data_IF_175235464833
#
_entry.id   IF_175235464833
#
_cell.length_a   1.000
_cell.length_b   1.000
_cell.length_c   1.000
_cell.angle_alpha   90.00
_cell.angle_beta   90.00
_cell.angle_gamma   90.00
#
_symmetry.space_group_name_H-M   'P 1'
#
loop_
_entity.id
_entity.type
_entity.pdbx_description
1 polymer ?
#
# COMPACT_ATOMS: atom_id res chain seq x y z
N UNK A 1 4.96 29.07 2.13
CA UNK A 1 5.04 28.28 1.81
C UNK A 1 3.62 27.38 1.67
N UNK A 2 3.61 27.27 0.63
CA UNK A 2 1.58 26.81 0.67
C UNK A 2 1.65 25.38 1.56
N UNK A 3 0.69 25.27 2.47
CA UNK A 3 0.26 23.91 2.52
C UNK A 3 -0.47 23.17 1.63
N UNK A 4 -0.46 21.48 1.74
CA UNK A 4 -0.49 20.67 1.11
C UNK A 4 -1.84 20.52 0.94
N UNK A 5 -2.74 21.33 1.40
CA UNK A 5 -4.66 21.27 1.08
C UNK A 5 -4.73 22.34 0.44
N UNK A 6 -3.97 23.60 0.47
CA UNK A 6 -4.15 24.90 -0.43
C UNK A 6 -3.58 24.49 -2.13
N UNK A 7 -2.46 24.09 -2.24
CA UNK A 7 -2.11 23.09 -3.43
C UNK A 7 -2.55 22.41 -3.88
N UNK A 8 -3.54 21.33 -3.34
CA UNK A 8 -4.67 20.47 -3.39
C UNK A 8 -5.60 21.06 -4.40
N UNK A 9 -5.95 22.15 -3.43
CA UNK A 9 -7.37 22.94 -3.42
C UNK A 9 -6.80 24.09 -5.11
N UNK A 10 -5.88 24.32 -5.33
CA UNK A 10 -5.31 25.07 -6.04
C UNK A 10 -4.84 24.35 -8.08
N UNK A 11 -5.17 22.58 -7.42
CA UNK A 11 -5.16 22.23 -8.79
C UNK A 11 -5.83 22.17 -9.78
N UNK A 12 -5.66 22.79 -10.89
CA UNK A 12 -6.51 22.03 -12.48
C UNK A 12 -7.08 20.82 -12.29
N UNK A 13 -7.75 20.45 -12.04
CA UNK A 13 -8.26 18.51 -12.20
C UNK A 13 -8.90 18.37 -13.47
N UNK A 14 -8.53 17.54 -13.94
CA UNK A 14 -8.87 17.31 -15.98
C UNK A 14 -10.25 16.51 -15.37
N UNK A 15 -11.31 15.91 -16.08
CA UNK A 15 -12.09 15.08 -16.03
C UNK A 15 -11.81 13.56 -16.04
N UNK A 16 -12.18 12.85 -14.84
CA UNK A 16 -11.66 11.30 -14.94
C UNK A 16 -12.06 10.78 -16.15
N UNK A 17 -12.49 11.00 -17.10
CA UNK A 17 -12.57 10.21 -18.41
C UNK A 17 -11.54 10.61 -19.38
N UNK A 18 -10.85 11.97 -19.29
CA UNK A 18 -9.65 12.19 -19.79
C UNK A 18 -8.25 11.59 -19.46
N UNK A 19 -8.39 11.58 -17.93
CA UNK A 19 -7.27 10.20 -17.21
C UNK A 19 -7.36 8.93 -18.00
N UNK A 20 -8.80 8.54 -17.67
CA UNK A 20 -8.92 7.46 -18.44
C UNK A 20 -8.64 7.16 -19.81
N UNK A 21 -8.96 8.07 -20.38
CA UNK A 21 -7.99 8.10 -22.21
C UNK A 21 -6.48 7.88 -21.81
N UNK A 22 -5.96 8.59 -21.27
CA UNK A 22 -4.50 8.66 -20.97
C UNK A 22 -4.06 7.45 -21.33
N UNK A 23 -4.77 6.43 -19.73
CA UNK A 23 -4.51 4.57 -19.83
C UNK A 23 -5.02 4.21 -21.31
N UNK A 24 -5.72 4.43 -22.50
CA UNK A 24 -6.71 3.77 -23.11
C UNK A 24 -7.68 2.90 -22.79
N UNK A 25 -8.09 3.07 -21.64
CA UNK A 25 -9.80 2.84 -21.51
C UNK A 25 -10.82 3.32 -21.89
N UNK A 26 -12.05 2.66 -22.36
CA UNK A 26 -12.66 3.30 -23.28
C UNK A 26 -13.93 3.35 -22.34
N UNK A 27 -15.02 4.39 -22.45
CA UNK A 27 -15.98 4.79 -21.59
C UNK A 27 -16.89 3.44 -21.28
N UNK A 28 -16.92 2.64 -21.25
CA UNK A 28 -17.67 1.22 -20.91
C UNK A 28 -16.78 0.76 -19.64
N UNK A 29 -15.49 0.65 -19.99
CA UNK A 29 -14.53 0.32 -19.07
C UNK A 29 -14.24 0.89 -17.72
N UNK A 30 -15.14 1.98 -17.21
CA UNK A 30 -14.94 2.53 -16.02
C UNK A 30 -16.39 2.86 -15.76
N UNK A 31 -16.44 3.57 -14.43
CA UNK A 31 -17.98 3.29 -13.76
C UNK A 31 -17.39 4.82 -12.84
N UNK A 32 -18.12 5.97 -13.17
CA UNK A 32 -18.43 7.06 -12.65
C UNK A 32 -18.50 7.48 -11.08
N UNK A 33 -17.44 8.38 -10.22
CA UNK A 33 -17.97 8.21 -8.81
C UNK A 33 -17.65 9.90 -9.39
N UNK A 34 -18.90 10.73 -9.57
CA UNK A 34 -18.32 12.23 -9.99
C UNK A 34 -17.93 12.49 -10.92
N UNK A 35 -17.08 13.97 -11.08
CA UNK A 35 -16.63 13.66 -12.17
C UNK A 35 -14.95 13.42 -12.05
N UNK A 36 -14.24 13.16 -11.40
CA UNK A 36 -12.57 13.55 -11.19
C UNK A 36 -12.40 12.22 -10.14
N UNK A 37 -13.32 11.30 -10.13
CA UNK A 37 -12.91 9.54 -9.50
C UNK A 37 -13.90 8.56 -10.54
N UNK A 38 -13.72 7.57 -10.85
CA UNK A 38 -13.86 6.34 -11.52
C UNK A 38 -13.38 4.90 -10.69
N UNK A 39 -14.55 3.76 -11.13
CA UNK A 39 -14.22 2.74 -10.50
C UNK A 39 -13.51 1.65 -12.53
N UNK A 40 -12.68 1.13 -11.80
CA UNK A 40 -11.99 0.62 -13.17
C UNK A 40 -12.27 -1.38 -13.38
N UNK A 41 -13.20 -1.38 -14.45
CA UNK A 41 -13.76 -2.68 -14.37
C UNK A 41 -12.73 -3.76 -15.03
N UNK A 42 -12.99 -4.81 -13.71
CA UNK A 42 -11.76 -5.77 -13.68
C UNK A 42 -11.91 -6.30 -14.90
N UNK A 43 -12.99 -6.69 -16.19
CA UNK A 43 -13.14 -6.76 -17.61
C UNK A 43 -11.86 -6.53 -18.39
N UNK A 44 -11.44 -5.36 -18.11
CA UNK A 44 -9.86 -4.89 -18.92
C UNK A 44 -8.84 -5.56 -18.90
N UNK A 45 -8.75 -6.47 -17.58
CA UNK A 45 -7.45 -7.89 -17.75
C UNK A 45 -7.90 -8.97 -18.43
N UNK A 46 -9.43 -9.31 -19.08
CA UNK A 46 -9.63 -10.00 -19.80
C UNK A 46 -9.31 -9.75 -21.06
N UNK A 47 -10.06 -8.25 -21.66
CA UNK A 47 -9.78 -8.00 -22.88
C UNK A 47 -8.59 -7.33 -23.59
N UNK A 48 -7.62 -7.47 -22.58
CA UNK A 48 -6.34 -7.19 -22.32
C UNK A 48 -5.43 -8.27 -22.29
N UNK A 49 -5.78 -9.15 -22.12
CA UNK A 49 -4.73 -11.11 -21.90
C UNK A 49 -3.85 -11.18 -23.23
N UNK A 50 -2.61 -11.23 -22.64
CA UNK A 50 -1.64 -11.20 -23.32
C UNK A 50 -0.61 -10.33 -24.38
N UNK A 51 -1.34 -9.15 -23.68
CA UNK A 51 -0.75 -7.95 -24.01
C UNK A 51 1.37 -8.40 -22.83
N UNK A 52 2.23 -7.46 -23.74
CA UNK A 52 3.08 -7.22 -22.66
C UNK A 52 2.61 -6.49 -21.90
N UNK A 53 3.30 -6.72 -20.51
CA UNK A 53 3.37 -5.99 -19.51
C UNK A 53 4.30 -4.25 -19.36
N UNK A 54 4.21 -3.43 -19.09
CA UNK A 54 4.86 -2.31 -18.56
C UNK A 54 5.56 -3.12 -17.07
N UNK A 55 6.80 -2.28 -16.72
CA UNK A 55 7.68 -2.16 -16.00
C UNK A 55 7.20 -1.69 -14.50
N UNK A 56 7.16 -2.77 -13.72
CA UNK A 56 6.56 -2.53 -12.30
C UNK A 56 8.33 -2.34 -11.25
N UNK A 57 7.52 -0.36 -10.97
CA UNK A 57 8.60 -0.51 -10.17
C UNK A 57 8.29 0.00 -8.51
N UNK A 58 9.01 -0.51 -7.54
CA UNK A 58 8.74 -1.03 -6.07
C UNK A 58 9.06 0.55 -5.36
N UNK A 59 8.36 1.93 -5.26
CA UNK A 59 8.91 2.38 -4.11
C UNK A 59 8.76 1.69 -3.01
N UNK A 60 10.07 1.42 -1.84
CA UNK A 60 10.28 1.52 -0.52
C UNK A 60 10.99 2.56 0.41
N UNK A 61 11.63 2.28 1.39
CA UNK A 61 12.52 3.61 2.58
C UNK A 61 12.77 2.89 3.19
N UNK A 62 14.09 3.33 3.84
CA UNK A 62 14.61 3.02 4.93
C UNK A 62 13.81 2.76 6.02
N UNK A 63 14.48 2.50 7.48
CA UNK A 63 13.34 1.98 8.22
C UNK A 63 12.69 3.29 8.93
N UNK A 64 11.02 3.82 9.03
CA UNK A 64 10.41 4.79 9.32
C UNK A 64 11.27 5.77 10.76
N UNK A 65 11.13 6.93 10.49
CA UNK A 65 11.60 7.57 11.65
C UNK A 65 10.68 8.68 11.76
N UNK A 66 10.52 9.75 12.91
CA UNK A 66 9.86 10.93 13.06
C UNK A 66 10.17 11.87 12.24
N UNK A 67 10.98 11.86 11.89
CA UNK A 67 11.07 12.93 10.49
C UNK A 67 10.42 12.92 9.50
N UNK A 68 10.07 11.65 9.17
CA UNK A 68 9.20 11.26 7.89
C UNK A 68 10.62 11.28 6.44
N UNK A 69 10.29 10.12 5.50
CA UNK A 69 11.26 9.93 4.55
C UNK A 69 10.72 10.42 3.40
N UNK A 70 8.72 10.88 2.82
CA UNK A 70 8.39 10.94 2.21
C UNK A 70 8.21 9.89 0.72
N UNK A 71 8.22 8.58 1.27
CA UNK A 71 7.87 7.98 0.48
C UNK A 71 7.04 8.06 -0.60
N UNK A 72 6.00 8.22 -0.11
CA UNK A 72 4.45 8.62 -1.20
C UNK A 72 5.00 9.56 -1.89
N UNK A 73 5.09 10.38 -1.39
CA UNK A 73 5.86 11.96 -2.19
C UNK A 73 6.84 11.21 -3.23
N UNK A 74 7.66 11.06 -2.93
CA UNK A 74 8.70 10.30 -4.53
C UNK A 74 7.62 9.33 -4.85
N UNK A 75 6.86 8.23 -4.29
CA UNK A 75 6.44 7.27 -5.70
C UNK A 75 5.28 8.28 -6.93
N UNK A 76 4.86 9.14 -6.07
CA UNK A 76 4.06 9.98 -6.79
C UNK A 76 4.57 10.54 -8.50
N UNK A 77 5.86 11.27 -7.37
CA UNK A 77 6.68 12.33 -8.06
C UNK A 77 7.39 11.45 -9.07
N UNK A 78 7.61 10.40 -9.18
CA UNK A 78 8.52 9.68 -9.68
C UNK A 78 7.55 9.41 -11.00
N UNK A 79 6.09 8.97 -10.84
CA UNK A 79 5.14 9.61 -11.75
C UNK A 79 4.61 9.53 -12.62
N UNK A 80 5.03 11.36 -12.07
CA UNK A 80 4.72 12.98 -13.00
C UNK A 80 6.40 12.93 -13.33
N UNK A 81 7.34 12.35 -13.31
CA UNK A 81 8.66 12.65 -13.83
C UNK A 81 8.57 11.99 -14.91
N UNK A 82 8.43 10.35 -14.49
CA UNK A 82 8.40 9.25 -15.96
C UNK A 82 7.16 10.39 -16.92
N UNK A 83 6.27 10.84 -16.90
CA UNK A 83 5.62 11.25 -17.60
C UNK A 83 5.50 12.41 -18.38
N UNK A 84 6.61 12.86 -17.72
CA UNK A 84 7.33 14.63 -18.04
C UNK A 84 8.30 14.19 -19.11
N UNK A 85 9.23 12.83 -19.19
CA UNK A 85 9.92 12.13 -19.97
C UNK A 85 9.13 11.06 -21.00
N UNK A 86 8.04 11.68 -21.25
CA UNK A 86 7.31 11.09 -22.46
C UNK A 86 6.90 9.72 -22.12
N UNK A 87 6.58 8.81 -21.12
CA UNK A 87 6.79 7.38 -20.88
C UNK A 87 5.34 7.66 -20.20
N UNK A 88 4.24 6.32 -20.72
CA UNK A 88 3.03 6.66 -19.96
C UNK A 88 2.82 5.72 -18.25
N UNK A 89 2.97 6.24 -17.63
CA UNK A 89 3.09 5.87 -16.11
C UNK A 89 1.75 6.05 -15.28
N UNK A 90 1.79 5.25 -14.66
CA UNK A 90 0.83 5.16 -13.62
C UNK A 90 1.40 4.82 -11.91
N UNK A 91 0.67 5.62 -10.91
CA UNK A 91 1.25 5.46 -9.79
C UNK A 91 0.00 4.48 -9.19
N UNK A 92 0.29 3.53 -8.27
CA UNK A 92 -0.70 2.62 -7.43
C UNK A 92 -0.40 3.00 -5.72
N UNK A 93 -1.38 3.29 -5.23
CA UNK A 93 -1.59 3.56 -3.87
C UNK A 93 -2.76 3.03 -3.62
N UNK A 94 -1.94 2.82 -1.40
CA UNK A 94 -3.11 2.57 -0.76
C UNK A 94 -4.32 3.75 -0.28
N UNK A 95 -5.51 2.78 -0.16
CA UNK A 95 -6.57 3.99 0.63
C UNK A 95 -6.19 3.86 1.73
N UNK A 96 -6.21 5.51 2.92
CA UNK A 96 -6.42 5.86 4.06
C UNK A 96 -7.48 5.33 4.81
N UNK A 97 -7.09 5.11 5.43
CA UNK A 97 -8.14 4.59 7.15
C UNK A 97 -9.08 6.09 6.67
N UNK A 98 -10.27 6.78 7.46
CA UNK A 98 -11.07 7.81 7.46
C UNK A 98 -10.88 7.64 8.99
N UNK A 99 -10.50 7.18 9.59
CA UNK A 99 -10.22 7.67 11.55
C UNK A 99 -9.20 8.39 11.73
N UNK A 100 -8.06 8.15 11.16
CA UNK A 100 -6.52 8.99 11.34
C UNK A 100 -6.75 10.57 10.75
N UNK A 101 -7.98 11.07 9.76
CA UNK A 101 -7.68 11.98 9.13
C UNK A 101 -8.85 13.19 10.18
N UNK A 102 -9.61 12.24 11.23
CA UNK A 102 -10.01 13.05 12.32
C UNK A 102 -8.86 13.26 13.63
N UNK A 103 -7.75 12.41 13.82
CA UNK A 103 -7.23 12.87 14.62
C UNK A 103 -5.72 13.29 14.34
N UNK A 104 -4.37 13.23 14.56
CA UNK A 104 -3.26 14.16 13.85
C UNK A 104 -2.55 13.65 13.33
N UNK A 105 -2.92 12.82 12.24
CA UNK A 105 -2.01 12.04 11.01
C UNK A 105 -3.33 13.08 9.85
N UNK A 106 -2.51 13.84 9.23
CA UNK A 106 -3.23 14.18 7.90
C UNK A 106 -1.98 13.88 6.34
N UNK A 107 -3.32 13.35 5.47
CA UNK A 107 -2.82 13.11 4.28
C UNK A 107 -1.85 11.74 4.22
N UNK A 108 -2.15 10.61 3.54
CA UNK A 108 -1.85 9.94 3.14
C UNK A 108 -1.63 9.86 1.34
N UNK A 109 -2.40 11.07 0.92
CA UNK A 109 -1.79 10.98 -0.80
C UNK A 109 -0.90 12.10 -1.30
N UNK A 110 0.29 12.05 -0.30
CA UNK A 110 1.58 12.32 -1.34
C UNK A 110 1.61 13.78 -0.22
N UNK A 111 2.59 14.89 -0.80
CA UNK A 111 2.57 15.71 0.04
C UNK A 111 3.70 17.20 -1.36
N UNK A 112 3.11 18.33 -0.41
CA UNK A 112 3.95 19.37 -1.29
C UNK A 112 2.83 19.33 -3.18
N UNK A 113 4.46 19.72 -4.13
CA UNK A 113 3.59 19.40 -5.46
C UNK A 113 3.35 17.81 -5.81
N UNK A 114 3.44 17.02 -4.62
CA UNK A 114 3.51 15.82 -5.42
C UNK A 114 2.16 14.95 -4.64
N UNK A 115 1.06 15.27 -5.16
CA UNK A 115 0.15 14.58 -4.61
C UNK A 115 -0.92 13.92 -5.22
N UNK A 116 -1.57 13.36 -5.17
CA UNK A 116 -2.89 12.52 -5.72
C UNK A 116 -4.08 13.19 -5.06
N UNK A 117 -5.45 13.83 -6.06
CA UNK A 117 -6.21 14.22 -5.83
C UNK A 117 -7.22 14.11 -6.49
N UNK A 118 -9.03 14.14 -5.91
CA UNK A 118 -8.98 14.93 -4.85
C UNK A 118 -8.85 14.59 -3.71
N UNK A 119 -7.52 14.92 -2.92
CA UNK A 119 -7.65 14.95 -1.43
C UNK A 119 -8.19 14.65 -0.28
N UNK A 120 -9.65 15.82 -0.26
CA UNK A 120 -10.75 15.37 0.48
C UNK A 120 -11.30 14.03 0.51
N UNK A 121 -11.30 13.87 -0.81
CA UNK A 121 -12.49 12.92 -1.05
C UNK A 121 -12.14 11.23 -0.60
N UNK A 122 -10.25 11.40 -0.63
CA UNK A 122 -9.64 10.36 -0.54
C UNK A 122 -9.54 10.28 0.80
N UNK A 123 -9.27 11.01 1.73
CA UNK A 123 -9.11 10.94 3.29
C UNK A 123 -10.09 10.87 3.89
N UNK A 124 -11.69 10.73 2.83
CA UNK A 124 -12.53 10.58 3.67
C UNK A 124 -13.60 9.23 3.35
N UNK A 125 -14.43 9.31 2.35
CA UNK A 125 -15.58 8.02 2.16
C UNK A 125 -15.09 7.49 0.60
N UNK A 126 -14.42 8.67 0.17
CA UNK A 126 -13.93 8.11 -1.32
C UNK A 126 -14.73 7.47 -2.21
N UNK A 127 -14.62 5.96 -2.79
CA UNK A 127 -15.79 5.15 -3.26
C UNK A 127 -16.69 4.12 -2.64
N UNK A 128 -16.28 4.29 -1.49
CA UNK A 128 -17.05 3.30 -0.60
C UNK A 128 -16.02 2.14 0.54
N UNK A 129 -15.17 1.70 -0.59
CA UNK A 129 -14.38 0.28 -0.35
C UNK A 129 -13.89 0.39 1.06
N UNK A 130 -13.81 0.99 2.02
CA UNK A 130 -13.40 0.65 3.63
C UNK A 130 -14.72 0.26 3.90
N UNK A 131 -15.93 1.06 3.70
CA UNK A 131 -17.41 0.86 4.09
C UNK A 131 -18.01 -0.54 4.17
N UNK A 132 -17.68 -0.84 2.55
CA UNK A 132 -17.86 -2.71 2.12
C UNK A 132 -17.16 -3.34 2.50
N UNK A 133 -15.85 -3.54 3.08
CA UNK A 133 -14.80 -4.28 3.84
C UNK A 133 -15.36 -4.17 5.60
N UNK A 134 -15.82 -3.19 6.05
CA UNK A 134 -16.32 -3.05 7.63
C UNK A 134 -18.19 -3.72 7.57
N UNK A 135 -19.00 -3.76 6.30
CA UNK A 135 -19.99 -4.33 6.14
C UNK A 135 -19.44 -5.53 6.06
N UNK A 136 -18.48 -6.22 5.08
CA UNK A 136 -18.21 -7.76 5.06
C UNK A 136 -18.13 -8.20 6.32
N UNK A 137 -16.95 -7.23 6.92
CA UNK A 137 -16.58 -8.09 8.48
C UNK A 137 -17.21 -8.27 9.37
N UNK A 138 -18.58 -7.23 9.39
CA UNK A 138 -19.03 -7.21 10.43
C UNK A 138 -20.10 -7.86 10.28
N UNK A 139 -20.94 -8.14 9.04
CA UNK A 139 -22.18 -9.36 8.98
C UNK A 139 -21.05 -10.80 9.27
N UNK A 140 -20.09 -11.04 8.93
CA UNK A 140 -19.42 -11.96 9.19
C UNK A 140 -20.02 -12.44 10.75
N UNK A 141 -18.94 -11.05 11.57
CA UNK A 141 -19.60 -11.23 12.80
C UNK A 141 -20.98 -11.27 13.21
N UNK A 142 -21.74 -10.61 12.98
CA UNK A 142 -23.46 -10.73 13.25
C UNK A 142 -23.69 -12.49 12.74
N UNK A 143 -23.09 -12.98 12.36
CA UNK A 143 -23.73 -14.50 11.44
C UNK A 143 -23.22 -15.30 12.23
N UNK A 144 -22.08 -15.35 12.92
CA UNK A 144 -21.38 -15.85 14.22
C UNK A 144 -22.22 -15.85 14.96
N UNK A 145 -22.70 -14.70 15.67
CA UNK A 145 -23.62 -14.38 17.16
C UNK A 145 -25.27 -15.22 16.85
N UNK A 146 -25.48 -15.06 15.31
CA UNK A 146 -26.86 -15.51 15.28
C UNK A 146 -26.64 -16.57 15.41
N UNK A 147 -25.84 -17.92 14.47
CA UNK A 147 -25.71 -19.29 14.55
C UNK A 147 -25.96 -19.71 16.18
N UNK A 148 -24.79 -18.86 16.65
CA UNK A 148 -24.52 -19.76 17.87
C UNK A 148 -26.09 -19.11 19.09
N UNK A 149 -26.78 -17.99 18.60
CA UNK A 149 -28.32 -17.57 19.10
C UNK A 149 -29.59 -18.66 18.85
N UNK A 150 -29.41 -19.29 17.22
CA UNK A 150 -30.02 -20.27 16.70
C UNK A 150 -30.08 -21.32 17.10
N UNK A 151 -29.14 -22.10 17.99
CA UNK A 151 -28.99 -23.53 18.40
C UNK A 151 -28.01 -23.91 17.99
N UNK A 152 -26.66 -23.30 18.03
CA UNK A 152 -25.19 -23.24 17.73
C UNK A 152 -25.04 -24.79 17.18
N UNK A 153 -25.26 -25.23 16.00
CA UNK A 153 -24.99 -26.71 15.23
C UNK A 153 -23.91 -27.26 15.15
N UNK A 154 -22.92 -26.00 15.29
CA UNK A 154 -21.06 -25.78 14.86
C UNK A 154 -20.90 -26.22 16.62
N UNK A 155 -21.79 -26.00 17.79
CA UNK A 155 -21.16 -26.58 18.42
C UNK A 155 -19.86 -24.97 18.91
N UNK A 156 -19.91 -24.29 18.38
CA UNK A 156 -18.98 -22.71 18.54
C UNK A 156 -18.88 -22.36 20.06
N UNK A 157 -17.73 -22.40 20.29
CA UNK A 157 -17.07 -21.85 21.70
C UNK A 157 -17.14 -20.49 21.89
N UNK A 158 -18.22 -19.67 22.00
CA UNK A 158 -17.80 -18.43 22.78
C UNK A 158 -16.72 -18.29 23.10
N UNK A 159 -15.45 -18.47 24.31
CA UNK A 159 -14.42 -17.97 23.82
C UNK A 159 -13.28 -18.44 23.65
N UNK A 160 -13.79 -19.01 22.27
CA UNK A 160 -12.70 -19.62 21.09
C UNK A 160 -13.05 -18.64 19.81
N UNK A 161 -13.46 -17.58 19.83
CA UNK A 161 -13.97 -17.14 19.02
C UNK A 161 -12.78 -15.97 18.71
N UNK A 162 -12.29 -16.19 17.59
CA UNK A 162 -10.97 -15.42 17.05
C UNK A 162 -11.33 -14.07 16.21
N UNK A 163 -12.66 -14.19 15.36
CA UNK A 163 -13.04 -13.05 14.90
C UNK A 163 -13.83 -11.70 15.37
N UNK A 164 -13.23 -10.56 15.42
CA UNK A 164 -13.43 -9.53 15.90
C UNK A 164 -14.51 -8.70 15.44
N UNK A 165 -15.06 -7.15 15.28
CA UNK A 165 -15.86 -6.60 14.79
C UNK A 165 -14.44 -5.50 14.32
N UNK A 166 -15.05 -4.64 13.83
CA UNK A 166 -14.39 -3.70 12.91
C UNK A 166 -15.12 -2.12 12.55
N UNK A 167 -14.44 -1.04 12.74
CA UNK A 167 -15.27 0.23 12.80
C UNK A 167 -13.98 1.40 12.15
N UNK A 168 -14.11 2.05 10.91
CA UNK A 168 -13.34 2.69 10.39
C UNK A 168 -12.67 4.11 11.65
N UNK A 169 -13.05 4.29 12.89
CA UNK A 169 -12.75 5.12 13.88
C UNK A 169 -11.66 4.72 14.74
N UNK A 170 -11.23 6.13 15.16
CA UNK A 170 -9.89 5.48 15.80
C UNK A 170 -10.60 5.62 17.78
N UNK A 171 -11.38 4.66 17.61
CA UNK A 171 -12.17 4.56 19.14
C UNK A 171 -11.56 3.29 19.81
N UNK A 172 -10.78 4.14 21.08
CA UNK A 172 -10.12 3.15 21.80
C UNK A 172 -10.86 2.39 23.22
N UNK A 173 -12.22 2.57 23.48
CA UNK A 173 -13.18 2.54 24.53
C UNK A 173 -14.02 0.84 23.80
N UNK A 174 -13.66 0.56 22.18
CA UNK A 174 -14.48 -0.39 21.55
C UNK A 174 -13.15 -1.93 22.02
N UNK A 175 -11.95 -1.09 22.23
CA UNK A 175 -10.74 -2.18 22.58
C UNK A 175 -11.46 -3.29 23.38
N UNK A 176 -11.66 -3.50 24.25
CA UNK A 176 -12.55 -4.46 24.87
C UNK A 176 -13.90 -4.35 25.40
N UNK A 177 -14.94 -5.66 24.54
CA UNK A 177 -15.96 -5.12 24.91
C UNK A 177 -16.57 -6.62 25.41
N UNK A 178 -17.86 -6.54 26.13
CA UNK A 178 -18.75 -7.71 26.49
C UNK A 178 -20.11 -7.16 25.39
N UNK A 179 -20.65 -8.62 24.52
CA UNK A 179 -21.28 -8.17 23.32
C UNK A 179 -22.59 -9.34 24.33
N UNK A 180 -24.39 -9.35 23.49
CA UNK A 180 -24.96 -10.53 23.73
C UNK A 180 -25.95 -10.47 25.11
N UNK A 181 -25.18 -9.41 26.01
CA UNK A 181 -25.67 -9.23 27.45
C UNK A 181 -27.46 -8.67 27.65
N UNK A 182 -28.02 -9.32 28.92
CA UNK A 182 -29.36 -8.90 29.34
C UNK A 182 -30.14 -10.06 28.27
N UNK A 183 -29.58 -11.18 27.62
CA UNK A 183 -30.33 -12.22 27.17
C UNK A 183 -30.90 -12.12 25.64
N UNK A 184 -30.02 -10.68 25.35
CA UNK A 184 -30.35 -10.60 23.90
C UNK A 184 -29.26 -11.27 22.64
N UNK A 185 -28.62 -12.05 23.78
CA UNK A 185 -27.60 -13.14 22.64
C UNK A 185 -26.88 -14.07 23.51
N UNK A 186 -25.89 -14.36 22.92
CA UNK A 186 -24.60 -15.45 24.03
C UNK A 186 -24.22 -14.29 24.33
N UNK A 187 -23.87 -14.16 25.79
CA UNK A 187 -22.82 -13.35 26.07
C UNK A 187 -21.53 -13.78 26.21
N UNK A 188 -20.44 -12.97 25.64
CA UNK A 188 -18.88 -12.93 25.25
C UNK A 188 -18.44 -11.62 25.16
N UNK A 189 -17.05 -12.16 25.56
CA UNK A 189 -16.08 -11.03 25.23
C UNK A 189 -15.39 -10.86 23.69
N UNK A 190 -15.44 -9.53 23.40
CA UNK A 190 -14.47 -9.66 22.10
C UNK A 190 -14.07 -7.91 21.71
N UNK A 191 -13.40 -7.59 20.19
CA UNK A 191 -13.18 -6.28 20.48
C UNK A 191 -13.64 -5.65 19.30
N UNK A 192 -12.95 -4.38 19.26
CA UNK A 192 -13.16 -3.80 17.63
C UNK A 192 -11.92 -3.25 16.97
N UNK A 193 -11.63 -3.98 16.27
CA UNK A 193 -10.20 -3.16 15.62
C UNK A 193 -10.72 -2.23 14.15
N UNK A 194 -9.81 -1.56 13.91
CA UNK A 194 -10.08 -0.54 12.88
C UNK A 194 -10.01 -1.29 11.74
N UNK A 195 -10.80 -0.33 10.30
CA UNK A 195 -11.56 -1.78 9.08
C UNK A 195 -9.94 -2.01 8.71
N UNK A 196 -9.06 -0.94 8.65
CA UNK A 196 -8.00 -1.64 7.28
C UNK A 196 -6.81 -2.43 8.46
N UNK A 197 -7.32 -3.01 9.60
CA UNK A 197 -7.12 -4.33 10.22
C UNK A 197 -7.69 -5.56 9.56
N UNK A 198 -8.40 -5.24 9.24
CA UNK A 198 -9.31 -6.89 9.08
C UNK A 198 -8.86 -7.58 7.97
N UNK A 199 -8.89 -9.09 8.01
CA UNK A 199 -8.36 -9.69 7.24
C UNK A 199 -9.36 -10.02 6.20
N UNK A 200 -10.36 -9.49 6.10
CA UNK A 200 -11.09 -8.77 4.50
C UNK A 200 -10.31 -7.76 3.86
N UNK A 201 -9.85 -6.74 4.07
CA UNK A 201 -9.13 -5.72 3.72
C UNK A 201 -7.76 -6.41 3.11
N UNK A 202 -7.27 -7.86 3.73
CA UNK A 202 -5.83 -7.97 3.14
C UNK A 202 -6.32 -9.54 2.18
N UNK A 203 -7.76 -10.07 2.02
CA UNK A 203 -8.40 -10.52 1.53
C UNK A 203 -8.74 -9.59 -0.02
N UNK A 204 -9.04 -9.05 -0.16
CA UNK A 204 -9.53 -7.97 -1.14
C UNK A 204 -7.94 -7.09 -1.33
N UNK A 205 -7.35 -6.69 -1.47
CA UNK A 205 -5.87 -6.58 -1.56
C UNK A 205 -5.13 -7.60 -2.34
N UNK A 206 -5.23 -9.07 -2.19
CA UNK A 206 -4.43 -10.16 -2.24
C UNK A 206 -5.45 -10.89 -3.24
N UNK A 207 -6.69 -10.83 -3.58
CA UNK A 207 -7.02 -11.52 -4.60
C UNK A 207 -7.38 -10.90 -6.01
N UNK A 208 -7.34 -12.21 -6.89
CA UNK A 208 -7.33 -11.74 -8.28
C UNK A 208 -7.87 -12.24 -9.00
N UNK A 209 -9.35 -12.22 -8.70
CA UNK A 209 -10.89 -12.02 -9.42
C UNK A 209 -11.86 -12.30 -8.12
N UNK A 210 -12.95 -11.83 -8.90
CA UNK A 210 -13.83 -12.15 -7.59
C UNK A 210 -14.25 -13.41 -7.13
N UNK A 211 -13.92 -14.77 -8.10
CA UNK A 211 -14.01 -16.18 -7.03
C UNK A 211 -12.85 -16.33 -6.75
N UNK A 212 -11.68 -15.59 -6.82
CA UNK A 212 -10.36 -16.48 -5.77
C UNK A 212 -10.84 -15.19 -4.16
N UNK A 213 -11.50 -14.23 -4.65
CA UNK A 213 -11.95 -13.41 -3.49
C UNK A 213 -12.80 -14.18 -2.81
N UNK A 214 -13.80 -14.51 -3.13
CA UNK A 214 -15.08 -15.26 -2.38
C UNK A 214 -14.28 -16.62 -2.05
N UNK A 215 -13.61 -17.62 -2.19
CA UNK A 215 -12.97 -18.66 -2.01
C UNK A 215 -12.01 -18.43 -0.74
N UNK A 216 -11.47 -17.33 -0.83
CA UNK A 216 -10.70 -16.75 0.23
C UNK A 216 -11.35 -16.47 1.47
N UNK A 217 -12.42 -15.91 1.59
CA UNK A 217 -12.85 -15.56 2.15
C UNK A 217 -13.96 -16.37 2.85
N UNK A 218 -14.30 -17.84 1.79
CA UNK A 218 -14.22 -18.90 2.63
C UNK A 218 -13.52 -19.67 3.51
N UNK A 219 -12.10 -19.23 3.79
CA UNK A 219 -11.09 -20.29 4.19
C UNK A 219 -11.09 -19.66 5.59
N UNK A 220 -11.59 -18.53 5.74
CA UNK A 220 -11.26 -17.37 7.21
C UNK A 220 -11.73 -17.99 8.23
N UNK A 221 -10.85 -18.32 9.17
CA UNK A 221 -11.34 -19.10 10.57
C UNK A 221 -11.57 -18.11 11.76
N UNK A 222 -13.25 -18.73 12.12
CA UNK A 222 -13.36 -17.51 12.90
C UNK A 222 -13.27 -17.66 14.35
N UNK A 223 -12.88 -19.18 14.55
CA UNK A 223 -12.96 -20.04 16.15
C UNK A 223 -12.63 -21.14 16.02
N UNK A 224 -12.93 -21.79 17.01
CA UNK A 224 -13.03 -23.07 17.33
C UNK A 224 -14.17 -23.51 17.92
N UNK A 225 -14.81 -24.72 17.80
CA UNK A 225 -16.26 -25.85 18.52
C UNK A 225 -15.64 -26.25 20.08
N UNK A 226 -16.40 -26.65 20.68
CA UNK A 226 -16.08 -27.07 21.92
C UNK A 226 -15.39 -27.95 21.85
N UNK A 227 -15.48 -29.00 20.57
CA UNK A 227 -14.67 -30.49 20.58
C UNK A 227 -13.37 -29.92 19.78
N UNK A 228 -12.78 -28.77 19.20
CA UNK A 228 -11.61 -28.30 19.07
C UNK A 228 -11.83 -28.58 17.79
N UNK A 229 -12.70 -28.22 16.69
CA UNK A 229 -12.70 -28.70 15.08
C UNK A 229 -12.53 -27.04 14.97
N UNK A 230 -11.85 -26.85 14.14
CA UNK A 230 -11.92 -25.46 13.28
C UNK A 230 -13.27 -25.00 12.73
N UNK A 231 -13.87 -23.62 13.18
CA UNK A 231 -15.28 -23.17 12.14
C UNK A 231 -14.76 -22.05 11.49
N UNK A 232 -14.86 -21.75 10.42
CA UNK A 232 -14.76 -21.30 9.05
C UNK A 232 -16.03 -20.56 8.40
N UNK A 233 -15.65 -19.18 7.87
CA UNK A 233 -16.99 -18.53 7.10
C UNK A 233 -17.84 -19.64 6.53
N UNK A 234 -17.18 -20.82 5.38
CA UNK A 234 -18.05 -21.29 4.69
C UNK A 234 -19.02 -22.16 5.55
N UNK A 235 -18.38 -22.41 6.72
CA UNK A 235 -19.03 -23.70 7.50
C UNK A 235 -20.53 -23.03 8.43
N UNK A 236 -20.37 -21.35 8.56
CA UNK A 236 -21.52 -20.66 8.98
C UNK A 236 -21.89 -20.02 7.47
N UNK A 237 -22.03 -20.31 5.87
CA UNK A 237 -22.35 -20.07 4.65
C UNK A 237 -22.03 -18.64 4.46
N UNK A 238 -21.23 -17.49 5.34
CA UNK A 238 -21.52 -16.36 5.20
C UNK A 238 -20.40 -15.78 3.42
N UNK A 239 -19.80 -16.69 3.72
CA UNK A 239 -18.55 -15.98 1.99
C UNK A 239 -19.18 -15.59 0.95
N UNK A 240 -20.27 -15.94 0.39
CA UNK A 240 -20.77 -15.91 -0.18
C UNK A 240 -21.82 -14.30 -0.51
N UNK A 241 -21.94 -14.25 0.86
CA UNK A 241 -22.94 -12.59 1.13
C UNK A 241 -21.76 -11.68 1.65
N UNK A 242 -20.87 -11.94 1.85
CA UNK A 242 -19.23 -11.68 2.19
C UNK A 242 -19.10 -10.80 0.93
N UNK A 243 -18.62 -11.44 -0.16
CA UNK A 243 -18.27 -11.37 -1.09
C UNK A 243 -19.40 -10.60 -2.17
N UNK A 244 -20.77 -10.92 -2.12
CA UNK A 244 -21.60 -9.85 -2.89
C UNK A 244 -21.48 -8.02 -2.31
N UNK A 245 -21.47 -8.23 -0.74
CA UNK A 245 -20.78 -6.35 -0.56
C UNK A 245 -19.92 -6.31 -1.07
N UNK A 246 -18.93 -7.06 -1.35
CA UNK A 246 -17.27 -6.18 -1.67
C UNK A 246 -17.57 -6.58 -3.20
N UNK A 247 -18.22 -6.66 -4.23
CA UNK A 247 -18.79 -6.70 -5.60
C UNK A 247 -18.13 -5.72 -6.49
N UNK A 248 -18.50 -4.37 -6.23
CA UNK A 248 -17.96 -3.22 -6.71
C UNK A 248 -16.59 -2.32 -5.72
N UNK A 249 -16.25 -3.24 -4.39
CA UNK A 249 -15.19 -2.72 -3.77
C UNK A 249 -13.80 -3.37 -4.05
N UNK A 250 -14.28 -4.45 -4.99
CA UNK A 250 -13.13 -5.00 -5.76
C UNK A 250 -12.18 -4.00 -7.39
N UNK A 251 -12.74 -3.37 -7.91
CA UNK A 251 -12.80 -2.99 -8.78
C UNK A 251 -11.78 -1.37 -7.95
N UNK A 252 -10.68 -1.72 -8.86
CA UNK A 252 -9.53 -0.63 -8.98
C UNK A 252 -10.42 0.98 -8.76
N UNK A 253 -9.73 2.26 -7.76
CA UNK A 253 -10.17 3.70 -8.34
C UNK A 253 -9.58 4.24 -9.26
N UNK A 254 -9.85 5.00 -10.11
CA UNK A 254 -9.15 5.42 -11.02
C UNK A 254 -9.32 7.11 -10.54
N UNK A 255 -8.11 7.63 -10.05
CA UNK A 255 -7.82 9.22 -9.84
C UNK A 255 -7.06 9.87 -10.53
N UNK A 256 -6.33 11.11 -9.95
CA UNK A 256 -5.04 11.80 -10.76
C UNK A 256 -3.65 12.29 -9.83
N UNK A 257 -2.91 12.70 -10.36
CA UNK A 257 -2.17 13.41 -9.74
C UNK A 257 -2.64 14.99 -10.07
N UNK A 258 -1.77 16.08 -9.08
CA UNK A 258 -1.71 17.21 -9.26
C UNK A 258 -1.31 17.69 -11.00
N UNK A 259 -0.44 17.24 -11.31
CA UNK A 259 0.03 16.95 -12.78
C UNK A 259 -0.59 16.41 -13.85
N UNK A 260 -2.07 15.63 -13.71
CA UNK A 260 -2.83 14.88 -14.18
C UNK A 260 -2.58 13.59 -14.31
N UNK A 261 -1.37 13.31 -13.79
CA UNK A 261 -0.93 12.01 -14.05
C UNK A 261 -1.43 10.61 -13.79
N UNK A 262 -2.22 9.92 -14.37
CA UNK A 262 -3.20 8.84 -14.03
C UNK A 262 -2.11 7.95 -12.49
N UNK A 263 -3.51 7.72 -11.91
CA UNK A 263 -3.15 7.09 -10.43
C UNK A 263 -4.70 6.22 -9.81
N UNK A 264 -4.13 5.18 -9.05
CA UNK A 264 -5.05 4.06 -8.86
C UNK A 264 -4.75 4.12 -7.01
N UNK A 265 -5.87 4.15 -6.51
CA UNK A 265 -5.73 4.15 -5.59
C UNK A 265 -7.10 2.98 -5.04
N UNK A 266 -5.97 1.80 -4.18
CA UNK A 266 -6.94 0.69 -4.33
C UNK A 266 -6.79 -0.20 -2.96
N UNK A 267 -7.56 -0.52 -1.86
CA UNK A 267 -7.18 -1.41 -1.23
C UNK A 267 -6.14 -0.37 0.29
N UNK A 268 -6.09 -0.79 1.42
CA UNK A 268 -5.12 -0.58 2.58
C UNK A 268 -5.05 -0.96 3.82
N UNK A 269 -4.24 -2.75 3.60
CA UNK A 269 -4.17 -3.26 4.89
C UNK A 269 -2.62 -2.91 5.75
N UNK A 270 -2.87 -3.00 6.76
CA UNK A 270 -1.97 -2.74 7.53
C UNK A 270 -0.75 -3.12 7.05
N UNK A 271 0.31 -3.02 7.79
CA UNK A 271 1.76 -3.52 7.46
C UNK A 271 2.57 -4.20 8.30
N UNK A 272 2.27 -4.63 9.34
CA UNK A 272 2.81 -4.95 10.23
C UNK A 272 1.94 -6.47 10.19
N UNK A 273 0.54 -6.85 11.07
CA UNK A 273 -0.41 -7.80 10.89
C UNK A 273 -0.83 -8.61 9.26
N UNK A 274 -0.64 -7.43 8.33
CA UNK A 274 -0.67 -7.86 6.88
C UNK A 274 0.34 -7.10 6.08
N UNK A 275 0.01 -7.17 4.93
CA UNK A 275 1.38 -6.81 4.10
C UNK A 275 1.32 -5.49 3.10
N UNK A 276 0.68 -5.02 3.90
CA UNK A 276 0.80 -3.53 3.79
C UNK A 276 0.61 -2.69 2.44
N UNK A 277 0.35 -3.55 1.27
CA UNK A 277 0.25 -3.12 -0.06
C UNK A 277 -1.16 -2.65 -0.50
N UNK A 278 -1.11 -1.78 -1.84
CA UNK A 278 -2.42 -1.75 -2.60
C UNK A 278 -2.48 -2.94 -3.14
N UNK A 279 -4.13 -3.05 -3.77
CA UNK A 279 -4.37 -4.68 -4.28
C UNK A 279 -3.38 -5.42 -5.43
N UNK A 280 -3.60 -6.33 -5.48
CA UNK A 280 -2.93 -6.94 -6.53
C UNK A 280 -3.98 -6.85 -7.83
N UNK A 281 -4.91 -6.21 -7.73
CA UNK A 281 -5.93 -6.06 -9.04
C UNK A 281 -5.11 -4.39 -9.59
N UNK A 282 -5.40 -3.45 -9.08
CA UNK A 282 -4.88 -2.63 -9.17
C UNK A 282 -3.60 -2.26 -9.50
N UNK A 283 -2.33 -3.02 -8.89
CA UNK A 283 -1.41 -3.35 -9.92
C UNK A 283 -1.19 -3.92 -11.14
N UNK A 284 -1.94 -5.16 -10.92
CA UNK A 284 -1.95 -5.88 -12.36
C UNK A 284 -2.62 -4.52 -13.77
N UNK A 285 -3.81 -4.45 -13.61
CA UNK A 285 -4.24 -2.68 -14.21
C UNK A 285 -2.91 -2.17 -14.55
N UNK A 286 -2.49 -1.47 -13.58
CA UNK A 286 -1.70 -0.44 -14.26
C UNK A 286 -0.88 -0.95 -14.94
N UNK A 287 -0.13 -2.27 -14.83
CA UNK A 287 1.08 -3.16 -15.55
C UNK A 287 0.52 -3.16 -16.94
N UNK A 288 -0.67 -3.32 -17.20
CA UNK A 288 -1.50 -3.69 -18.13
C UNK A 288 -1.56 -2.49 -19.22
N UNK A 289 -1.84 -1.49 -18.54
CA UNK A 289 -2.38 0.03 -19.38
C UNK A 289 -1.38 0.99 -19.41
N UNK A 290 -0.03 0.82 -18.94
CA UNK A 290 1.36 1.58 -18.64
C UNK A 290 2.21 0.87 -19.09
N UNK A 291 3.50 1.69 -19.67
CA UNK A 291 4.78 1.75 -19.63
C UNK A 291 5.44 1.13 -18.38
N UNK A 292 5.19 2.18 -17.64
CA UNK A 292 5.93 1.97 -15.97
C UNK A 292 4.69 1.96 -14.97
N UNK A 293 4.21 1.42 -14.29
CA UNK A 293 3.49 1.19 -12.78
C UNK A 293 4.27 1.41 -12.14
N UNK A 294 4.68 2.69 -11.16
CA UNK A 294 4.83 3.14 -9.69
C UNK A 294 4.58 2.60 -8.24
N UNK A 295 4.71 1.89 -7.94
CA UNK A 295 3.41 1.45 -6.34
C UNK A 295 4.36 1.38 -5.39
N UNK A 296 3.80 1.39 -3.97
CA UNK A 296 4.68 1.26 -2.57
C UNK A 296 4.20 -0.21 -1.58
N UNK A 297 5.21 -0.23 -0.58
CA UNK A 297 4.51 -0.56 0.81
C UNK A 297 4.61 -0.42 1.70
N UNK A 298 3.92 -0.25 2.49
CA UNK A 298 4.14 0.54 3.83
C UNK A 298 4.91 0.14 4.61
N UNK A 299 5.56 0.84 5.86
CA UNK A 299 7.24 0.42 6.37
C UNK A 299 7.97 0.86 5.63
N UNK A 300 9.24 0.39 6.50
CA UNK A 300 10.54 0.12 5.77
C UNK A 300 11.20 -0.75 4.37
N UNK A 301 11.68 -1.12 4.14
CA UNK A 301 12.15 -2.30 3.11
C UNK A 301 12.40 -3.53 4.21
N UNK A 302 12.52 -3.54 5.39
CA UNK A 302 12.46 -4.27 5.92
C UNK A 302 11.19 -5.44 6.45
N UNK A 303 9.89 -4.62 6.10
CA UNK A 303 8.96 -5.02 6.70
C UNK A 303 7.60 -5.04 5.36
N UNK A 304 7.91 -3.83 4.39
CA UNK A 304 7.03 -3.71 3.38
C UNK A 304 7.52 -4.20 2.16
N UNK A 305 8.61 -4.33 1.61
CA UNK A 305 9.42 -4.48 0.40
C UNK A 305 9.58 -6.24 0.71
N UNK A 306 10.03 -6.24 1.61
CA UNK A 306 9.89 -8.42 2.10
C UNK A 306 8.45 -8.69 1.87
N UNK A 307 7.37 -7.88 2.28
CA UNK A 307 6.15 -8.70 2.15
C UNK A 307 5.46 -8.49 1.00
N UNK A 308 6.05 -7.25 0.25
CA UNK A 308 5.54 -7.08 -1.78
C UNK A 308 6.11 -8.16 -2.19
N UNK A 309 7.20 -8.58 -1.93
CA UNK A 309 7.51 -9.87 -2.61
C UNK A 309 7.22 -11.21 -2.27
N UNK A 310 7.36 -11.55 -0.88
CA UNK A 310 7.55 -13.00 -0.45
C UNK A 310 6.39 -13.31 -0.50
N UNK A 311 4.78 -12.08 -0.14
CA UNK A 311 3.37 -12.59 0.24
C UNK A 311 2.87 -11.89 -1.44
N UNK A 312 2.81 -10.49 -1.82
CA UNK A 312 1.83 -9.89 -2.91
C UNK A 312 2.74 -10.52 -4.33
N UNK A 313 3.87 -9.85 -4.45
CA UNK A 313 4.82 -11.28 -5.66
C UNK A 313 4.36 -12.75 -6.16
N UNK A 314 4.80 -13.20 -5.16
CA UNK A 314 4.53 -14.90 -4.99
C UNK A 314 2.96 -15.29 -5.29
N UNK A 315 1.76 -14.65 -4.47
CA UNK A 315 0.36 -14.88 -5.09
C UNK A 315 0.09 -14.20 -6.17
N UNK A 316 0.53 -12.92 -7.05
CA UNK A 316 -0.08 -12.49 -8.27
C UNK A 316 0.72 -12.64 -9.40
N UNK A 317 2.14 -13.37 -9.48
CA UNK A 317 3.00 -14.03 -10.37
C UNK A 317 3.69 -12.52 -10.69
N UNK A 318 3.55 -11.77 -9.82
CA UNK A 318 4.37 -9.69 -9.93
C UNK A 318 5.99 -10.49 -10.10
N UNK A 319 6.63 -9.59 -11.15
CA UNK A 319 8.02 -9.57 -11.21
C UNK A 319 8.83 -8.29 -11.18
N UNK A 320 9.25 -7.80 -9.56
CA UNK A 320 9.42 -6.58 -9.90
C UNK A 320 10.63 -5.86 -11.09
N UNK A 321 11.06 -5.00 -11.58
CA UNK A 321 12.20 -4.44 -11.98
C UNK A 321 12.78 -3.49 -12.11
N UNK A 322 12.38 -2.89 -11.28
CA UNK A 322 13.00 -1.99 -10.00
C UNK A 322 12.63 -1.49 -8.68
N UNK A 323 13.92 -1.41 -7.51
CA UNK A 323 13.24 -0.93 -6.35
C UNK A 323 14.30 0.67 -6.31
N UNK A 324 13.32 1.68 -5.87
CA UNK A 324 13.98 3.12 -5.41
C UNK A 324 13.39 3.18 -3.80
N UNK A 325 14.85 3.08 -3.36
CA UNK A 325 15.10 3.15 -2.41
C UNK A 325 15.41 4.47 -1.46
N UNK A 326 13.51 5.61 -0.59
CA UNK A 326 13.56 6.67 -0.72
C UNK A 326 14.47 6.55 1.18
N UNK A 327 15.80 7.55 0.49
CA UNK A 327 16.43 8.20 2.02
C UNK A 327 16.41 9.88 2.27
N UNK A 328 16.18 10.10 3.39
CA UNK A 328 16.37 11.41 3.57
C UNK A 328 17.91 12.20 4.62
N UNK A 329 18.51 12.89 4.14
CA UNK A 329 19.64 13.43 5.44
C UNK A 329 19.38 13.46 6.95
N UNK A 330 17.77 14.13 6.94
CA UNK A 330 17.32 13.80 8.35
C UNK A 330 16.98 12.44 9.03
N UNK A 331 16.68 11.67 8.01
CA UNK A 331 15.66 10.53 9.05
C UNK A 331 17.58 9.51 8.80
N UNK A 332 18.40 9.86 8.39
CA UNK A 332 19.40 9.11 8.02
C UNK A 332 20.42 9.93 9.62
N UNK A 333 20.46 11.54 10.16
CA UNK A 333 21.09 11.47 11.14
C UNK A 333 20.29 11.04 12.39
N UNK A 334 18.93 10.79 12.30
CA UNK A 334 18.14 10.00 13.50
C UNK A 334 18.86 8.56 13.51
N UNK A 335 18.95 8.26 12.37
CA UNK A 335 19.68 6.82 12.49
C UNK A 335 21.28 6.62 13.25
N UNK A 336 22.02 7.91 13.15
CA UNK A 336 23.17 7.90 13.22
C UNK A 336 23.37 8.78 14.69
N UNK A 337 21.99 8.87 15.62
CA UNK A 337 21.63 8.73 17.02
C UNK A 337 21.48 10.83 17.32
N UNK A 338 21.57 11.37 15.96
CA UNK A 338 21.28 12.53 16.03
C UNK A 338 20.01 13.48 16.83
N UNK A 339 19.32 13.93 17.93
CA UNK A 339 18.26 13.84 18.60
C UNK A 339 17.47 14.68 17.25
N UNK A 340 16.04 14.85 17.49
CA UNK A 340 14.84 15.56 16.30
C UNK A 340 15.11 16.37 16.97
N UNK A 341 15.14 17.56 18.04
CA UNK A 341 15.36 18.62 17.71
C UNK A 341 16.08 19.44 16.64
N UNK A 342 17.47 18.60 16.37
CA UNK A 342 18.79 19.04 15.91
C UNK A 342 18.96 18.76 14.44
N UNK A 343 17.92 18.22 13.76
CA UNK A 343 17.69 18.06 12.67
C UNK A 343 17.84 18.51 11.33
N UNK A 344 17.56 20.04 11.68
CA UNK A 344 17.80 21.01 10.60
C UNK A 344 19.05 21.58 10.60
N UNK A 345 20.05 21.09 11.84
CA UNK A 345 21.18 21.66 11.62
C UNK A 345 22.55 20.83 11.06
N UNK A 346 23.08 21.13 10.10
CA UNK A 346 23.63 20.63 9.15
C UNK A 346 24.94 19.61 10.35
N UNK A 347 25.04 18.55 9.84
CA UNK A 347 25.85 17.34 10.55
C UNK A 347 26.40 16.33 9.53
N UNK A 348 27.39 15.87 9.09
CA UNK A 348 27.66 15.03 8.30
C UNK A 348 27.99 13.90 8.89
N UNK A 349 28.56 14.04 9.66
CA UNK A 349 29.11 12.88 10.63
C UNK A 349 27.83 12.31 11.64
N UNK A 350 26.93 12.75 11.78
CA UNK A 350 26.06 12.43 12.59
C UNK A 350 24.95 11.70 11.32
N UNK A 351 24.93 11.96 10.38
CA UNK A 351 24.54 11.89 9.01
C UNK A 351 24.54 10.21 8.86
N UNK A 352 26.52 10.23 8.21
CA UNK A 352 27.03 9.26 8.22
C UNK A 352 26.96 7.98 8.91
N UNK A 353 27.23 8.37 10.59
CA UNK A 353 26.66 7.62 11.46
C UNK A 353 25.32 6.56 11.36
N UNK A 354 24.36 7.43 10.26
CA UNK A 354 23.16 6.45 10.41
C UNK A 354 23.22 5.60 8.68
N UNK A 355 23.90 5.91 7.60
CA UNK A 355 24.34 5.34 6.62
C UNK A 355 23.96 3.41 6.87
N UNK A 356 24.89 3.08 7.94
CA UNK A 356 24.80 1.48 8.19
C UNK A 356 22.77 0.84 8.14
N UNK A 357 21.96 2.06 7.78
CA UNK A 357 20.59 1.47 8.02
C UNK A 357 20.21 1.53 6.61
N UNK A 358 20.51 2.56 5.51
CA UNK A 358 20.71 2.71 4.23
C UNK A 358 21.00 1.16 3.37
N UNK A 359 22.61 1.60 3.90
CA UNK A 359 23.43 0.26 3.32
C UNK A 359 22.63 -1.18 3.03
N UNK A 360 22.08 -1.74 5.08
CA UNK A 360 21.38 -2.18 4.82
C UNK A 360 20.45 -3.05 4.14
N UNK A 361 20.07 -2.12 3.85
CA UNK A 361 18.34 -1.88 3.43
C UNK A 361 18.69 -2.35 1.58
N UNK A 362 19.60 -1.83 1.37
CA UNK A 362 19.97 -1.92 -0.18
C UNK A 362 20.47 -3.60 -0.37
N UNK A 363 21.44 -4.09 0.81
CA UNK A 363 22.00 -5.17 0.75
C UNK A 363 20.62 -6.17 0.78
N UNK A 364 19.49 -5.80 1.28
CA UNK A 364 18.07 -7.34 1.73
C UNK A 364 17.62 -6.82 0.25
N UNK A 365 17.61 -6.00 -0.40
CA UNK A 365 16.70 -5.70 -1.77
C UNK A 365 17.72 -6.61 -2.60
N UNK A 366 18.93 -6.61 -2.79
CA UNK A 366 20.09 -7.04 -3.67
C UNK A 366 19.72 -8.85 -3.14
N UNK A 367 19.12 -9.04 -1.90
CA UNK A 367 19.25 -10.49 -2.07
C UNK A 367 17.66 -11.28 -3.06
N UNK A 368 16.99 -10.44 -3.03
CA UNK A 368 15.78 -10.26 -4.05
C UNK A 368 15.99 -10.40 -5.90
N UNK A 369 17.08 -9.85 -5.70
CA UNK A 369 17.78 -9.81 -7.31
C UNK A 369 17.03 -8.77 -8.35
N UNK A 370 16.91 -7.90 -7.41
CA UNK A 370 16.03 -6.62 -7.98
C UNK A 370 16.81 -5.21 -7.98
N UNK A 371 17.09 -4.98 -9.27
CA UNK A 371 18.49 -3.44 -9.16
C UNK A 371 17.30 -2.35 -8.11
N UNK A 372 18.04 -1.85 -7.95
CA UNK A 372 17.86 -0.34 -6.58
C UNK A 372 18.35 0.72 -6.60
N UNK A 373 17.47 1.68 -6.84
CA UNK A 373 18.06 3.54 -7.59
C UNK A 373 18.00 3.96 -5.80
N UNK A 374 18.68 4.45 -5.48
CA UNK A 374 18.37 5.53 -4.39
C UNK A 374 17.75 6.94 -4.66
N UNK A 375 17.07 7.06 -3.84
CA UNK A 375 16.30 8.49 -4.54
C UNK A 375 16.73 9.22 -2.66
N UNK A 376 17.17 10.00 -2.71
CA UNK A 376 17.22 11.26 -1.72
C UNK A 376 16.47 11.84 -1.96
N UNK A 377 15.41 12.00 -1.42
CA UNK A 377 14.12 13.11 -1.03
C UNK A 377 14.69 14.53 0.20
N UNK A 378 15.38 15.80 -1.04
CA UNK A 378 15.96 16.90 -0.46
C UNK A 378 14.58 18.05 0.05
N UNK A 379 14.85 18.08 1.76
CA UNK A 379 14.48 19.05 2.20
C UNK A 379 15.42 20.52 2.03
N UNK A 380 14.31 21.82 1.95
CA UNK A 380 14.83 22.73 2.81
C UNK A 380 16.07 22.91 3.25
N UNK A 381 16.28 22.36 4.31
CA UNK A 381 17.06 22.32 5.72
C UNK A 381 18.35 21.59 5.41
N UNK A 382 18.53 20.54 4.07
CA UNK A 382 19.76 19.56 4.14
C UNK A 382 20.66 20.68 3.21
N UNK A 383 21.75 20.25 4.11
CA UNK A 383 23.11 21.15 3.34
C UNK A 383 23.35 20.61 1.99
N UNK A 384 24.25 20.98 1.60
CA UNK A 384 24.74 20.43 0.37
C UNK A 384 26.25 19.70 0.90
N UNK A 385 26.85 20.01 1.48
CA UNK A 385 27.83 18.69 2.53
C UNK A 385 27.19 17.63 2.68
N UNK A 386 26.35 17.62 3.08
CA UNK A 386 25.79 16.49 3.96
C UNK A 386 24.99 15.63 2.51
N UNK A 387 24.22 16.17 1.55
CA UNK A 387 23.88 15.45 0.44
C UNK A 387 25.09 14.77 -0.86
N UNK A 388 26.06 16.09 -0.37
CA UNK A 388 27.09 14.79 -1.81
C UNK A 388 27.57 13.86 -0.88
N UNK A 389 28.03 14.01 0.47
CA UNK A 389 28.41 12.64 1.39
C UNK A 389 27.43 11.79 1.06
N UNK A 390 26.14 11.87 1.16
CA UNK A 390 25.02 10.48 0.76
C UNK A 390 25.20 10.37 -0.62
N UNK A 391 25.57 11.11 -1.69
CA UNK A 391 25.58 10.97 -3.03
C UNK A 391 27.18 9.99 -2.93
N UNK A 392 28.03 10.28 -2.69
CA UNK A 392 29.16 9.59 -2.56
C UNK A 392 29.00 8.55 -1.80
N UNK A 393 28.88 8.14 -0.79
CA UNK A 393 28.82 6.93 0.34
C UNK A 393 27.96 6.05 -0.47
N UNK A 394 26.72 6.27 -1.28
CA UNK A 394 25.63 5.66 -2.19
C UNK A 394 26.30 4.81 -3.25
N UNK A 395 27.20 5.75 -3.54
CA UNK A 395 28.09 5.23 -4.96
C UNK A 395 29.05 4.43 -4.62
N UNK A 396 29.50 4.51 -3.57
CA UNK A 396 30.72 3.93 -3.30
C UNK A 396 29.98 2.20 -2.77
N UNK A 397 28.65 2.43 -2.46
CA UNK A 397 28.16 0.85 -2.60
C UNK A 397 28.05 0.51 -3.88
N UNK A 398 28.41 0.92 -4.77
CA UNK A 398 28.22 0.70 -6.45
C UNK A 398 26.65 0.48 -6.57
N UNK A 399 25.79 1.75 -6.38
CA UNK A 399 24.75 2.28 -6.60
C UNK A 399 23.94 3.30 -6.82
N UNK A 400 23.52 3.66 -7.98
CA UNK A 400 22.81 5.10 -7.98
C UNK A 400 22.15 5.79 -6.95
N UNK A 401 22.50 7.25 -6.69
CA UNK A 401 21.79 8.13 -5.72
C UNK A 401 21.62 9.19 -6.54
N UNK A 402 20.40 9.48 -7.11
CA UNK A 402 19.54 10.59 -7.39
C UNK A 402 18.89 11.16 -6.01
N UNK A 403 19.32 12.29 -6.74
CA UNK A 403 18.31 13.70 -5.23
C UNK A 403 17.20 14.01 -6.25
N UNK A 404 15.83 14.16 -5.40
CA UNK A 404 14.95 14.61 -5.91
C UNK A 404 14.16 15.51 -5.14
N UNK A 405 13.57 16.32 -5.80
CA UNK A 405 13.04 17.54 -5.59
C UNK A 405 11.42 17.77 -5.82
N UNK A 406 10.67 16.79 -5.57
CA UNK A 406 9.29 16.24 -6.15
C UNK A 406 8.24 17.31 -4.75
N UNK A 407 8.56 17.33 -3.75
CA UNK A 407 7.42 17.92 -2.68
C UNK A 407 7.65 19.31 -3.27
N UNK A 408 8.69 20.19 -3.21
CA UNK A 408 8.73 21.60 -3.77
C UNK A 408 8.53 21.87 -5.73
N UNK A 409 8.74 21.04 -6.62
CA UNK A 409 8.94 21.12 -8.20
C UNK A 409 8.46 19.69 -8.85
N UNK A 410 7.28 19.21 -8.07
CA UNK A 410 6.19 18.41 -8.40
C UNK A 410 7.26 17.18 -9.60
N UNK A 411 6.97 16.81 -10.77
CA UNK A 411 7.21 16.02 -11.57
C UNK A 411 8.52 16.38 -12.52
N UNK A 412 8.82 17.70 -12.16
CA UNK A 412 9.98 18.35 -13.07
C UNK A 412 11.01 17.96 -11.80
N UNK A 413 11.17 18.10 -10.32
CA UNK A 413 11.82 17.71 -9.27
C UNK A 413 12.28 16.09 -8.75
N UNK A 414 11.74 15.41 -10.36
CA UNK A 414 11.90 13.81 -10.90
C UNK A 414 12.58 13.81 -11.43
N UNK A 415 12.32 13.91 -12.31
CA UNK A 415 13.27 13.72 -14.48
C UNK A 415 14.70 13.17 -14.05
N UNK A 416 15.56 13.40 -13.25
CA UNK A 416 16.69 12.36 -12.99
C UNK A 416 16.06 11.25 -12.71
N UNK A 417 15.30 10.77 -11.71
CA UNK A 417 15.09 9.59 -10.76
C UNK A 417 14.17 8.58 -11.78
N UNK A 418 13.45 9.61 -12.50
CA UNK A 418 12.73 8.80 -13.62
C UNK A 418 14.08 8.14 -14.49
N UNK A 419 14.44 9.33 -15.34
CA UNK A 419 15.23 8.75 -16.26
C UNK A 419 16.58 7.42 -15.73
N UNK A 420 16.88 7.66 -14.04
CA UNK A 420 17.58 6.24 -13.46
C UNK A 420 16.66 5.37 -13.49
N UNK A 421 15.68 5.37 -13.09
CA UNK A 421 14.88 4.39 -13.39
C UNK A 421 14.10 3.54 -14.74
N UNK A 422 14.32 4.19 -15.83
CA UNK A 422 14.37 4.23 -16.96
C UNK A 422 15.64 3.05 -17.30
N UNK A 423 16.98 3.40 -17.03
CA UNK A 423 18.10 3.17 -16.80
C UNK A 423 18.15 1.62 -16.38
N UNK A 424 17.63 1.77 -14.88
CA UNK A 424 17.70 0.58 -14.55
C UNK A 424 16.54 -0.80 -15.08
N UNK A 425 15.68 -0.07 -15.39
CA UNK A 425 14.25 -1.19 -15.70
C UNK A 425 15.08 -1.95 -17.23
N UNK A 426 15.91 -0.88 -18.32
CA UNK A 426 16.73 -1.77 -19.44
C UNK A 426 17.34 -2.23 -19.14
N UNK A 427 18.04 -2.35 -17.79
CA UNK A 427 19.45 -3.07 -17.64
C UNK A 427 18.99 -4.38 -17.09
N UNK A 428 17.83 -4.50 -16.35
CA UNK A 428 17.24 -5.56 -15.53
C UNK A 428 16.51 -6.70 -16.62
N UNK A 429 17.09 -6.38 -18.07
CA UNK A 429 16.88 -7.82 -18.86
C UNK A 429 17.69 -9.19 -17.97
N UNK A 430 18.88 -8.82 -17.21
CA UNK A 430 19.48 -10.17 -16.48
C UNK A 430 18.79 -10.05 -15.28
N UNK A 431 17.93 -9.54 -14.63
CA UNK A 431 17.64 -9.48 -13.02
C UNK A 431 16.91 -10.66 -12.96
N UNK A 432 17.12 -11.74 -11.83
CA UNK A 432 16.36 -13.07 -11.38
C UNK A 432 15.34 -12.62 -10.41
N UNK A 433 14.57 -11.83 -10.17
CA UNK A 433 13.68 -11.44 -9.28
C UNK A 433 13.83 -13.24 -8.53
N UNK A 434 13.77 -12.99 -7.57
CA UNK A 434 13.50 -14.48 -6.36
C UNK A 434 13.35 -13.96 -5.10
N UNK A 435 12.10 -15.39 -5.04
CA UNK A 435 11.73 -14.99 -3.60
C UNK A 435 12.77 -15.58 -2.34
N UNK A 436 12.49 -14.68 -1.24
CA UNK A 436 14.12 -15.18 0.05
C UNK A 436 13.59 -16.60 0.06
N UNK A 437 12.60 -17.74 0.26
CA UNK A 437 12.47 -18.28 0.74
C UNK A 437 11.41 -19.64 0.02
N UNK A 438 11.41 -21.03 -0.16
CA UNK A 438 10.63 -22.12 -1.15
C UNK A 438 9.02 -22.03 -0.19
N UNK A 439 7.99 -22.70 -1.06
CA UNK A 439 6.70 -22.48 -0.34
C UNK A 439 6.59 -23.60 0.81
N UNK A 440 7.61 -25.13 0.07
CA UNK A 440 7.64 -25.93 1.00
C UNK A 440 8.15 -25.77 2.41
N UNK A 441 9.13 -24.40 2.67
CA UNK A 441 9.63 -24.55 3.62
C UNK A 441 9.32 -24.24 5.08
N UNK A 442 8.88 -24.76 6.11
CA UNK A 442 8.53 -25.07 7.52
C UNK A 442 8.18 -23.43 7.67
N UNK A 443 7.43 -23.44 8.43
CA UNK A 443 7.24 -21.58 9.12
C UNK A 443 8.28 -21.34 10.04
N UNK A 444 8.38 -22.38 11.08
CA UNK A 444 9.72 -21.84 11.85
C UNK A 444 11.05 -21.58 10.94
N UNK A 445 11.27 -22.48 10.13
CA UNK A 445 12.60 -21.81 9.30
C UNK A 445 11.96 -20.87 8.11
N UNK A 446 11.16 -20.51 7.65
CA UNK A 446 10.73 -19.22 6.97
C UNK A 446 10.62 -17.95 7.85
N UNK A 447 10.42 -18.08 9.72
CA UNK A 447 10.72 -16.69 10.18
C UNK A 447 12.32 -16.61 10.57
N UNK A 448 13.03 -18.02 10.57
CA UNK A 448 13.76 -17.99 11.20
C UNK A 448 15.24 -17.13 9.64
N UNK A 449 14.57 -17.47 8.30
CA UNK A 449 15.09 -16.86 7.24
C UNK A 449 15.27 -15.66 7.07
N UNK A 450 13.55 -14.66 7.41
CA UNK A 450 13.93 -13.58 7.51
C UNK A 450 14.29 -12.66 8.59
N UNK A 451 14.52 -13.28 10.13
CA UNK A 451 15.27 -12.58 10.97
C UNK A 451 16.77 -12.45 10.85
#
# INVERSE_FOLDING_TARGET
>A
MKSDLEIAQEATLQPVREIAALLGLERDEIELYGDYKAKIKLSVLDTRAGRPRGKLVLCTALTPTRAGEGKTTVNIGLSMGLARLGKKAVTTLREPSLGPSFGIKGGAAGGGYSQVVPMEEINLHFTGDMHAVTAAHNLCAAIVDNHMFQGNELEIDPDAIYWPRVMDMNDRALRNVTVGQRGEGVERQTRFDITAASEVMAILCLATNPRDMRERLGRILIGWSRRGRPVTSSDIKVAGAMAALLKDAIKPNLVQTIENTPAIIHGGPFANIAHGCNSVQATKIGLMLADYCVTEAGFGADLGAEKFFDIKCRYAGLKPDCVVMVATVRALKLHGGVPLEHLSEPYAAGMAAGLDNLRKHCENMALFGVPVVVAINVFSEDSEEELALLTREVAAMGLSAVRCRVWAEGGAGATDLAAEVIRACASADGARFRLLYEDDLGLKEKIETIA
#
